data_IF_229375585366
#
_entry.id   IF_229375585366
#
_cell.length_a   1.000
_cell.length_b   1.000
_cell.length_c   1.000
_cell.angle_alpha   90.00
_cell.angle_beta   90.00
_cell.angle_gamma   90.00
#
_symmetry.space_group_name_H-M   'P 1'
#
loop_
_entity.id
_entity.type
_entity.pdbx_description
1 polymer ?
#
# COMPACT_ATOMS: atom_id res chain seq x y z
N UNK A 1 -4.11 7.25 18.06
CA UNK A 1 -3.15 7.97 16.81
C UNK A 1 -4.36 8.94 15.89
N UNK A 2 -3.97 10.20 15.53
CA UNK A 2 -4.65 11.41 14.97
C UNK A 2 -4.46 11.04 13.32
N UNK A 3 -4.65 11.43 12.47
CA UNK A 3 -4.90 11.04 11.55
C UNK A 3 -3.46 11.69 10.74
N UNK A 4 -3.37 12.82 11.41
CA UNK A 4 -1.78 14.18 11.45
C UNK A 4 -0.81 12.96 11.68
N UNK A 5 -1.06 12.36 12.95
CA UNK A 5 0.10 11.52 13.63
C UNK A 5 0.89 10.10 12.00
N UNK A 6 -0.41 9.60 11.17
CA UNK A 6 -0.14 8.83 10.60
C UNK A 6 0.45 9.21 9.12
N UNK A 7 -0.22 10.06 8.67
CA UNK A 7 0.53 10.66 7.55
C UNK A 7 2.28 11.33 7.73
N UNK A 8 2.43 11.88 9.45
CA UNK A 8 3.46 11.92 9.22
C UNK A 8 4.51 11.09 9.78
N UNK A 9 4.40 9.93 9.69
CA UNK A 9 4.64 8.69 9.89
C UNK A 9 5.30 8.47 8.72
N UNK A 10 4.12 8.07 7.47
CA UNK A 10 4.20 7.82 6.54
C UNK A 10 4.95 8.74 5.30
N UNK A 11 5.09 10.25 5.77
CA UNK A 11 6.04 11.65 5.04
C UNK A 11 7.66 10.97 5.58
N UNK A 12 7.61 10.21 7.35
CA UNK A 12 9.15 9.83 7.53
C UNK A 12 9.61 8.62 6.86
N UNK A 13 9.06 7.79 7.08
CA UNK A 13 9.18 6.43 5.74
C UNK A 13 9.35 6.76 4.64
N UNK A 14 8.65 7.85 3.64
CA UNK A 14 8.97 8.29 2.13
C UNK A 14 10.45 8.62 2.03
N UNK A 15 10.84 9.58 3.15
CA UNK A 15 12.06 10.19 3.36
C UNK A 15 12.68 9.32 3.65
N UNK A 16 12.87 8.49 4.25
CA UNK A 16 13.76 7.25 4.57
C UNK A 16 13.92 6.06 2.85
N UNK A 17 13.14 6.10 2.59
CA UNK A 17 13.25 5.36 1.42
C UNK A 17 14.02 6.12 0.04
N UNK A 18 13.95 7.46 0.44
CA UNK A 18 14.40 8.50 -0.70
C UNK A 18 16.23 8.16 -0.33
N UNK A 19 16.33 7.38 0.41
CA UNK A 19 17.64 7.55 1.27
C UNK A 19 18.75 5.76 0.75
N UNK A 20 17.57 4.89 0.16
CA UNK A 20 18.28 3.86 -0.18
C UNK A 20 19.26 3.80 -1.53
N UNK A 21 20.56 3.85 -1.50
CA UNK A 21 21.04 3.86 -2.56
C UNK A 21 20.94 2.88 -3.19
N UNK A 22 21.42 3.24 -4.34
CA UNK A 22 22.06 1.77 -5.75
C UNK A 22 20.96 1.48 -6.25
N UNK A 23 20.08 1.75 -5.68
CA UNK A 23 18.35 1.22 -6.70
C UNK A 23 16.94 2.14 -6.84
N UNK A 24 16.98 3.04 -7.51
CA UNK A 24 16.39 4.08 -7.95
C UNK A 24 14.87 3.27 -8.61
N UNK A 25 15.22 2.00 -8.63
CA UNK A 25 14.21 1.98 -9.27
C UNK A 25 13.02 1.19 -7.97
N UNK A 26 14.11 0.85 -6.93
CA UNK A 26 13.21 0.06 -5.72
C UNK A 26 12.50 1.31 -5.03
N UNK A 27 13.35 2.72 -4.74
CA UNK A 27 13.87 3.66 -4.02
C UNK A 27 11.99 4.28 -4.88
N UNK A 28 11.99 3.98 -6.07
CA UNK A 28 10.73 4.85 -6.25
C UNK A 28 9.54 4.16 -6.07
N UNK A 29 9.79 2.81 -6.53
CA UNK A 29 8.65 1.94 -5.78
C UNK A 29 8.31 1.90 -4.80
N UNK A 30 8.58 2.09 -3.47
CA UNK A 30 8.85 2.48 -2.13
C UNK A 30 7.99 3.83 -1.92
N UNK A 31 8.57 5.11 -2.47
CA UNK A 31 8.13 6.35 -2.37
C UNK A 31 7.26 6.36 -3.13
N UNK A 32 6.35 5.86 -4.00
CA UNK A 32 4.93 5.43 -4.74
C UNK A 32 4.00 5.02 -3.65
N UNK A 33 4.59 4.13 -3.00
CA UNK A 33 3.66 3.27 -2.40
C UNK A 33 3.30 4.34 -1.08
N UNK A 34 4.54 4.65 -0.59
CA UNK A 34 3.42 5.45 0.30
C UNK A 34 3.27 6.89 0.14
N UNK A 35 3.24 7.48 -0.65
CA UNK A 35 2.21 8.41 -1.46
C UNK A 35 0.90 8.20 -1.42
N UNK A 36 0.47 6.50 -2.34
CA UNK A 36 -0.37 6.25 -2.06
C UNK A 36 -1.47 6.17 -0.73
N UNK A 37 -0.38 5.41 0.29
CA UNK A 37 -0.85 5.57 1.59
C UNK A 37 -1.73 6.50 1.93
N UNK A 38 -1.03 7.41 1.85
CA UNK A 38 -1.04 9.34 2.40
C UNK A 38 -2.10 9.96 1.34
N UNK A 39 -2.00 9.60 0.44
CA UNK A 39 -3.56 9.72 -0.50
C UNK A 39 -4.42 8.96 0.24
N UNK A 40 -4.46 7.67 0.29
CA UNK A 40 -5.88 7.26 1.48
C UNK A 40 -6.62 7.85 2.69
N UNK A 41 -5.94 9.24 2.86
CA UNK A 41 -6.30 10.52 4.07
C UNK A 41 -7.35 11.56 3.23
N UNK A 42 -7.68 11.56 3.06
CA UNK A 42 -8.76 12.11 2.55
C UNK A 42 -9.01 12.94 0.47
N UNK A 43 -8.74 11.92 0.01
CA UNK A 43 -8.76 11.87 -1.76
C UNK A 43 -9.96 11.12 -1.54
N UNK A 44 -10.68 11.18 -3.12
CA UNK A 44 -12.29 10.98 -3.51
C UNK A 44 -11.76 9.68 -4.04
N UNK A 45 -12.92 8.79 -3.86
CA UNK A 45 -12.77 7.35 -4.50
C UNK A 45 -12.44 7.61 -5.20
N UNK A 46 -12.76 8.21 -6.76
CA UNK A 46 -12.41 8.30 -8.08
C UNK A 46 -11.21 8.03 -8.23
N UNK A 47 -10.06 9.12 -7.05
CA UNK A 47 -8.96 9.45 -7.96
C UNK A 47 -7.71 8.47 -6.91
N UNK A 48 -8.44 7.52 -6.20
CA UNK A 48 -7.89 6.36 -5.71
C UNK A 48 -8.29 4.89 -6.67
N UNK A 49 -9.14 5.10 -7.21
CA UNK A 49 -9.30 4.09 -8.46
C UNK A 49 -8.18 4.56 -9.56
N UNK A 50 -8.02 5.39 -10.62
CA UNK A 50 -6.49 5.56 -11.07
C UNK A 50 -5.57 5.46 -10.63
N UNK A 51 -5.92 6.09 -9.24
CA UNK A 51 -3.95 5.41 -8.55
C UNK A 51 -3.84 4.08 -8.58
N UNK A 52 -4.63 2.89 -8.18
CA UNK A 52 -4.56 1.98 -7.96
C UNK A 52 -4.44 0.96 -9.60
N UNK A 53 -4.62 1.54 -11.04
CA UNK A 53 -4.54 0.89 -11.81
C UNK A 53 -3.57 1.48 -12.16
N UNK A 54 -2.59 2.55 -12.30
CA UNK A 54 -1.17 3.13 -12.20
C UNK A 54 -0.16 2.27 -11.64
N UNK A 55 -0.74 2.29 -10.08
CA UNK A 55 0.42 1.12 -9.59
C UNK A 55 0.43 0.13 -10.04
N UNK A 56 -0.64 -0.87 -10.20
CA UNK A 56 -0.69 -2.09 -10.77
C UNK A 56 0.01 -2.33 -12.22
N UNK A 57 -0.38 -1.25 -12.98
CA UNK A 57 0.02 -1.51 -14.52
C UNK A 57 2.00 -1.17 -14.22
N UNK A 58 2.27 -0.08 -13.15
CA UNK A 58 3.98 0.14 -12.99
C UNK A 58 4.52 -1.31 -12.51
N UNK A 59 3.56 -1.31 -11.45
CA UNK A 59 4.18 -2.95 -10.36
C UNK A 59 4.47 -4.32 -11.37
N UNK A 60 3.53 -4.16 -12.38
CA UNK A 60 3.76 -5.22 -13.23
C UNK A 60 4.92 -5.26 -14.17
N UNK A 61 5.10 -4.16 -14.85
CA UNK A 61 5.87 -3.91 -16.03
C UNK A 61 6.98 -4.14 -15.11
N UNK A 62 7.55 -3.32 -13.97
CA UNK A 62 8.47 -3.48 -13.02
C UNK A 62 8.90 -4.71 -12.86
N UNK A 63 8.27 -5.69 -12.28
CA UNK A 63 8.73 -6.75 -11.67
C UNK A 63 8.78 -8.04 -12.85
N UNK A 64 8.18 -7.69 -14.15
CA UNK A 64 8.44 -8.43 -15.26
C UNK A 64 9.39 -8.04 -15.94
N UNK A 65 10.13 -7.16 -15.86
CA UNK A 65 11.69 -6.41 -16.63
C UNK A 65 12.85 -6.40 -15.33
N UNK A 66 12.37 -7.27 -14.53
CA UNK A 66 13.38 -7.11 -12.74
C UNK A 66 14.54 -8.18 -12.81
N UNK A 67 15.84 -8.02 -13.63
CA UNK A 67 16.33 -9.45 -14.01
C UNK A 67 16.88 -9.73 -12.50
N UNK A 68 16.98 -8.97 -11.66
CA UNK A 68 17.47 -9.41 -10.28
C UNK A 68 16.87 -9.55 -9.51
N UNK A 69 15.49 -9.97 -9.76
CA UNK A 69 14.25 -10.56 -8.49
C UNK A 69 14.59 -11.57 -8.04
N UNK A 70 14.83 -12.66 -8.57
CA UNK A 70 15.42 -13.84 -8.01
C UNK A 70 16.64 -13.92 -7.36
N UNK A 71 17.42 -13.46 -8.08
CA UNK A 71 18.74 -13.39 -6.73
C UNK A 71 18.31 -11.94 -5.87
N UNK A 72 17.52 -11.07 -5.65
CA UNK A 72 17.53 -10.28 -4.71
C UNK A 72 16.29 -10.42 -3.59
N UNK A 73 16.27 -11.44 -2.63
CA UNK A 73 14.86 -10.84 -2.17
C UNK A 73 14.40 -10.00 -1.42
N UNK A 74 14.91 -8.92 -1.19
CA UNK A 74 14.79 -7.67 -0.79
C UNK A 74 13.75 -7.08 -2.07
N UNK A 75 14.07 -7.04 -3.34
CA UNK A 75 13.37 -6.49 -4.47
C UNK A 75 11.70 -7.47 -4.48
N UNK A 76 11.53 -8.80 -4.13
CA UNK A 76 10.34 -9.48 -3.82
C UNK A 76 9.85 -8.86 -2.92
N UNK A 77 10.08 -8.50 -1.82
CA UNK A 77 10.09 -8.47 -0.19
C UNK A 77 9.15 -6.81 -0.80
N UNK A 78 9.94 -5.73 -1.77
CA UNK A 78 9.44 -4.60 -2.11
C UNK A 78 7.92 -4.70 -2.92
N UNK A 79 8.01 -5.53 -3.84
CA UNK A 79 6.98 -5.86 -4.75
C UNK A 79 6.05 -6.80 -4.18
N UNK A 80 5.77 -7.33 -3.12
CA UNK A 80 5.17 -7.89 -1.85
C UNK A 80 4.38 -7.03 -1.41
N UNK A 81 4.95 -5.66 -0.88
CA UNK A 81 4.53 -4.21 -0.13
C UNK A 81 3.73 -3.77 -0.86
N UNK A 82 4.66 -3.43 -2.06
CA UNK A 82 3.34 -2.61 -3.46
C UNK A 82 1.87 -3.42 -3.56
N UNK A 83 1.66 -4.61 -3.85
CA UNK A 83 1.03 -5.69 -3.50
C UNK A 83 -0.30 -5.47 -2.78
N UNK A 84 0.60 -5.39 -1.37
CA UNK A 84 -0.87 -5.57 -0.49
C UNK A 84 -1.07 -3.94 -0.30
N UNK A 85 -0.86 -2.86 -0.41
CA UNK A 85 -1.01 -1.68 -0.57
C UNK A 85 -2.01 -1.50 -1.59
N UNK A 86 -1.87 -1.50 -3.12
CA UNK A 86 -3.06 -2.65 -4.02
C UNK A 86 -4.19 -2.74 -3.73
N UNK A 87 -4.22 -3.59 -3.00
CA UNK A 87 -5.24 -4.91 -2.48
C UNK A 87 -5.55 -4.07 -1.52
N UNK A 88 -4.99 -3.03 -0.24
CA UNK A 88 -5.45 -1.98 0.11
C UNK A 88 -7.01 -1.32 -0.19
N UNK A 89 -6.01 -0.37 -0.98
CA UNK A 89 -6.82 0.82 -1.66
C UNK A 89 -8.17 0.07 -2.56
N UNK A 90 -7.68 -1.10 -3.26
CA UNK A 90 -9.03 -2.06 -3.82
C UNK A 90 -10.23 -2.05 -2.50
N UNK A 91 -10.03 -2.71 -1.55
CA UNK A 91 -10.77 -2.95 -1.00
C UNK A 91 -11.52 -1.71 -0.14
N UNK A 92 -10.91 -0.73 0.08
CA UNK A 92 -11.48 0.83 0.38
C UNK A 92 -12.45 1.11 -0.61
N UNK A 93 -12.32 1.20 -1.65
CA UNK A 93 -12.72 1.72 -3.08
C UNK A 93 -13.71 0.46 -3.03
N UNK A 94 -14.00 -0.92 -2.69
CA UNK A 94 -15.06 -1.60 -2.48
C UNK A 94 -15.86 -1.47 -1.64
N UNK A 95 -15.64 -0.88 -0.89
CA UNK A 95 -15.98 -0.38 0.24
C UNK A 95 -17.09 0.74 0.20
N UNK A 96 -16.53 1.39 -0.73
CA UNK A 96 -16.72 3.04 -0.81
C UNK A 96 -17.95 3.10 -1.76
N UNK A 97 -17.62 1.99 -2.56
CA UNK A 97 -18.80 1.61 -3.58
C UNK A 97 -19.94 0.90 -3.09
N UNK A 98 -20.00 0.56 -1.59
CA UNK A 98 -20.93 -0.41 -1.49
C UNK A 98 -20.82 -1.98 -2.10
N UNK A 99 -19.86 -2.00 -2.56
CA UNK A 99 -19.36 -3.51 -3.33
C UNK A 99 -19.36 -4.70 -2.40
N UNK A 100 -18.58 -4.31 -0.97
CA UNK A 100 -17.83 -5.07 0.10
C UNK A 100 -19.06 -4.77 1.32
N UNK A 101 -19.47 -6.01 1.79
CA UNK A 101 -20.71 -6.26 3.39
C UNK A 101 -19.35 -5.49 4.12
N UNK A 102 -19.82 -4.87 5.47
CA UNK A 102 -18.96 -4.96 6.40
C UNK A 102 -18.21 -6.23 6.76
N UNK A 103 -17.17 -6.40 7.35
CA UNK A 103 -17.03 -7.77 8.20
C UNK A 103 -17.52 -8.43 8.77
N UNK A 104 -18.46 -9.30 9.33
CA UNK A 104 -19.08 -9.33 10.72
C UNK A 104 -18.16 -9.09 11.53
N UNK A 105 -18.71 -8.59 13.19
CA UNK A 105 -17.90 -8.28 13.87
C UNK A 105 -17.54 -9.59 14.58
N UNK A 106 -16.11 -9.68 15.14
CA UNK A 106 -15.30 -10.96 15.82
C UNK A 106 -15.87 -11.08 16.81
N UNK A 107 -17.13 -12.13 16.86
CA UNK A 107 -17.43 -12.63 18.04
C UNK A 107 -16.35 -12.95 19.65
N UNK A 108 -15.80 -12.08 20.26
CA UNK A 108 -14.72 -12.50 21.32
C UNK A 108 -15.26 -13.29 21.59
N UNK A 109 -14.78 -14.45 21.73
CA UNK A 109 -15.39 -15.97 22.39
C UNK A 109 -14.63 -15.78 24.09
N UNK A 110 -14.14 -14.93 24.30
CA UNK A 110 -13.90 -14.70 26.24
C UNK A 110 -14.89 -13.83 27.16
N UNK A 111 -16.16 -13.18 26.54
CA UNK A 111 -17.28 -12.80 27.35
C UNK A 111 -18.01 -13.59 27.76
N UNK A 112 -17.36 -15.15 28.39
CA UNK A 112 -18.47 -15.70 29.43
C UNK A 112 -17.11 -16.45 30.45
N UNK A 113 -17.46 -16.29 31.57
CA UNK A 113 -16.87 -17.24 32.85
C UNK A 113 -16.04 -16.07 33.53
N UNK A 114 -16.57 -15.74 34.33
CA UNK A 114 -17.80 -16.04 35.81
C UNK A 114 -18.17 -14.34 36.53
#
# INVERSE_FOLDING_TARGET
MSATDACDFLEACRKKASLLEGDEKMQCMLTRSFNALKSLSGSPVEDLGYLLETMQQERGIARKHDSKLESDPLRGFIYDINEAIEKTIESLIARAQGKMTARPPIKNKNSRKE
#
